data_IF_244405624791
#
_entry.id   IF_244405624791
#
_cell.length_a   1.000
_cell.length_b   1.000
_cell.length_c   1.000
_cell.angle_alpha   90.00
_cell.angle_beta   90.00
_cell.angle_gamma   90.00
#
_symmetry.space_group_name_H-M   'P 1'
#
loop_
_entity.id
_entity.type
_entity.pdbx_description
1 polymer ?
#
# COMPACT_ATOMS: atom_id res chain seq x y z
N UNK A 1 -31.07 -9.15 1.61
CA UNK A 1 -30.16 -9.10 2.06
C UNK A 1 -30.42 -8.94 3.62
N UNK A 2 -30.02 -9.11 4.49
CA UNK A 2 -30.43 -8.58 6.16
C UNK A 2 -29.82 -7.28 5.97
N UNK A 3 -30.45 -6.41 7.58
CA UNK A 3 -30.30 -5.07 7.91
C UNK A 3 -28.38 -4.87 7.82
N UNK A 4 -27.85 -5.87 8.66
CA UNK A 4 -26.55 -5.40 8.50
C UNK A 4 -25.60 -5.62 7.61
N UNK A 5 -26.43 -6.68 6.35
CA UNK A 5 -25.68 -5.94 4.99
C UNK A 5 -25.87 -5.09 4.38
N UNK A 6 -27.55 -4.77 4.40
CA UNK A 6 -27.71 -2.93 4.07
C UNK A 6 -26.59 -2.23 4.69
N UNK A 7 -26.96 -1.92 5.98
CA UNK A 7 -26.41 -0.76 6.53
C UNK A 7 -24.80 -0.93 6.63
N UNK A 8 -23.85 -2.28 6.32
CA UNK A 8 -22.45 -2.12 6.26
C UNK A 8 -22.34 -1.90 4.47
N UNK A 9 -23.39 -1.98 3.85
CA UNK A 9 -23.09 -1.32 2.09
C UNK A 9 -23.33 -0.37 1.82
N UNK A 10 -23.66 0.64 3.29
CA UNK A 10 -23.92 2.19 3.33
C UNK A 10 -22.89 2.74 3.74
N UNK A 11 -22.01 2.03 5.17
CA UNK A 11 -20.68 2.07 5.51
C UNK A 11 -19.71 2.24 4.55
N UNK A 12 -20.26 1.50 3.81
CA UNK A 12 -18.62 0.94 3.24
C UNK A 12 -18.43 1.99 1.45
N UNK A 13 -19.32 2.79 1.66
CA UNK A 13 -19.49 3.65 0.54
C UNK A 13 -18.11 5.01 1.03
N UNK A 14 -17.91 5.01 2.39
CA UNK A 14 -17.73 6.23 3.14
C UNK A 14 -15.91 5.25 3.66
N UNK A 15 -16.36 4.29 4.52
CA UNK A 15 -15.04 3.31 5.30
C UNK A 15 -15.18 2.12 4.89
N UNK A 16 -13.40 1.71 4.40
CA UNK A 16 -13.63 0.30 5.47
C UNK A 16 -14.28 -0.32 6.60
N UNK A 17 -14.99 -1.47 6.70
CA UNK A 17 -15.41 -1.79 7.83
C UNK A 17 -14.34 -3.36 8.21
N UNK A 18 -13.10 -2.55 9.60
CA UNK A 18 -12.58 -3.99 9.62
C UNK A 18 -13.29 -5.17 10.42
N UNK A 19 -12.73 -6.38 10.49
CA UNK A 19 -12.88 -7.45 10.52
C UNK A 19 -13.23 -7.25 12.66
N UNK A 20 -14.20 -8.17 12.84
CA UNK A 20 -14.43 -8.05 14.27
C UNK A 20 -15.31 -6.43 14.75
N UNK A 21 -16.10 -5.88 13.48
CA UNK A 21 -16.80 -4.86 14.08
C UNK A 21 -17.33 -5.11 14.60
N UNK A 22 -18.35 -3.76 15.19
CA UNK A 22 -19.84 -3.74 15.72
C UNK A 22 -20.22 -3.07 15.12
N UNK A 23 -21.71 -2.46 14.54
CA UNK A 23 -22.64 -1.56 14.24
C UNK A 23 -23.67 -1.29 15.59
N UNK A 24 -23.78 0.18 15.84
CA UNK A 24 -24.96 0.07 16.84
C UNK A 24 -25.62 0.93 16.03
N UNK A 25 -27.22 1.03 16.42
CA UNK A 25 -28.12 1.59 15.83
C UNK A 25 -28.52 2.34 16.89
N UNK A 26 -28.76 3.59 16.96
CA UNK A 26 -29.56 4.76 17.87
C UNK A 26 -30.62 5.55 16.82
N UNK A 27 -32.28 5.64 17.84
CA UNK A 27 -33.10 6.08 17.62
C UNK A 27 -33.37 7.95 17.62
N UNK A 28 -33.33 9.13 17.34
CA UNK A 28 -33.77 10.37 17.68
C UNK A 28 -34.61 10.09 19.02
N UNK A 29 -33.73 10.66 19.97
CA UNK A 29 -34.79 10.83 21.21
C UNK A 29 -34.89 9.91 22.10
N UNK A 30 -34.13 8.81 21.97
CA UNK A 30 -33.93 7.56 22.75
C UNK A 30 -32.52 7.46 23.29
N UNK A 31 -32.19 6.63 24.62
CA UNK A 31 -30.82 7.16 25.61
C UNK A 31 -29.98 5.72 25.08
N UNK A 32 -30.71 4.89 24.52
CA UNK A 32 -30.43 3.41 24.20
C UNK A 32 -29.73 3.24 23.22
N UNK A 33 -28.71 2.73 22.92
CA UNK A 33 -27.92 1.79 21.53
C UNK A 33 -27.76 0.76 21.45
N UNK A 34 -28.68 0.21 20.27
CA UNK A 34 -28.82 -1.26 19.96
C UNK A 34 -27.68 -2.16 18.58
N UNK A 35 -27.09 -2.86 19.26
CA UNK A 35 -26.07 -3.64 17.81
C UNK A 35 -27.29 -4.13 16.80
N UNK A 36 -26.71 -4.13 15.21
CA UNK A 36 -27.21 -4.37 14.59
C UNK A 36 -27.72 -6.04 14.33
N UNK A 37 -26.86 -6.92 15.03
CA UNK A 37 -26.50 -8.20 15.45
C UNK A 37 -27.59 -8.32 16.42
N UNK A 38 -27.91 -7.86 17.55
CA UNK A 38 -29.16 -8.24 18.15
C UNK A 38 -30.18 -8.06 17.75
N UNK A 39 -30.15 -6.77 17.11
CA UNK A 39 -32.00 -6.67 16.33
C UNK A 39 -31.63 -7.57 14.94
N UNK A 40 -30.40 -8.30 14.62
CA UNK A 40 -31.27 -9.16 13.23
C UNK A 40 -31.78 -9.03 12.86
N UNK A 41 -32.84 -10.00 12.94
CA UNK A 41 -34.22 -10.25 11.45
C UNK A 41 -35.33 -9.69 12.36
N UNK A 42 -35.28 -9.16 13.48
CA UNK A 42 -36.57 -7.95 13.87
C UNK A 42 -36.28 -7.08 14.35
N UNK A 43 -35.21 -5.98 12.85
CA UNK A 43 -35.51 -4.82 12.75
C UNK A 43 -36.60 -3.97 12.73
N UNK A 44 -37.47 -4.65 12.01
CA UNK A 44 -38.86 -3.90 11.53
C UNK A 44 -39.84 -3.48 13.07
N UNK A 45 -39.72 -4.99 13.88
CA UNK A 45 -40.52 -4.71 15.09
C UNK A 45 -39.73 -3.44 15.85
N UNK A 46 -38.25 -3.81 16.24
CA UNK A 46 -37.71 -2.46 16.86
C UNK A 46 -38.24 -1.28 16.17
N UNK A 47 -37.76 -0.99 15.33
CA UNK A 47 -38.64 0.77 14.76
C UNK A 47 -39.98 0.87 14.99
N UNK A 48 -40.87 -0.47 14.74
CA UNK A 48 -42.01 -0.11 15.10
C UNK A 48 -42.20 0.78 16.53
N UNK A 49 -41.43 -0.56 17.23
CA UNK A 49 -41.12 0.01 19.27
C UNK A 49 -40.79 1.66 19.02
N UNK A 50 -39.75 1.95 18.45
CA UNK A 50 -39.51 3.33 18.63
C UNK A 50 -40.10 4.41 17.49
N UNK A 51 -41.48 3.70 17.02
CA UNK A 51 -42.54 4.91 16.86
C UNK A 51 -41.90 5.37 15.22
N UNK A 52 -41.09 4.72 14.57
CA UNK A 52 -40.96 4.03 13.46
C UNK A 52 -40.12 5.43 13.03
N UNK A 53 -39.26 5.85 13.52
CA UNK A 53 -38.72 6.81 13.05
C UNK A 53 -38.14 7.27 11.53
N UNK A 54 -37.79 8.52 11.23
CA UNK A 54 -37.52 8.45 9.51
C UNK A 54 -36.10 8.49 9.22
N UNK A 55 -35.31 8.76 10.35
CA UNK A 55 -33.75 8.37 10.42
C UNK A 55 -33.40 7.62 11.31
N UNK A 56 -31.84 7.07 11.28
CA UNK A 56 -31.72 6.36 12.68
C UNK A 56 -29.75 7.21 12.40
N UNK A 57 -29.10 7.26 13.18
CA UNK A 57 -27.98 7.36 13.60
C UNK A 57 -26.95 6.27 13.73
N UNK A 58 -26.10 5.76 12.83
CA UNK A 58 -25.65 4.14 13.07
C UNK A 58 -24.52 4.68 13.68
N UNK A 59 -23.31 4.40 14.51
CA UNK A 59 -22.43 4.13 14.68
C UNK A 59 -21.41 2.81 14.72
N UNK A 60 -20.51 3.47 13.85
CA UNK A 60 -19.30 2.45 14.27
C UNK A 60 -18.37 2.59 15.20
N UNK A 61 -18.49 1.19 15.85
CA UNK A 61 -17.22 0.72 16.83
C UNK A 61 -15.87 -0.80 16.65
N UNK A 62 -14.86 -0.10 16.24
CA UNK A 62 -14.03 -0.45 15.53
C UNK A 62 -13.59 -1.30 16.20
N UNK A 63 -12.71 -2.90 16.62
CA UNK A 63 -11.61 -3.09 17.05
C UNK A 63 -10.20 -1.73 17.45
N UNK A 64 -9.90 -0.95 16.87
CA UNK A 64 -9.07 -0.03 16.81
C UNK A 64 -9.19 1.03 17.37
N UNK A 65 -10.60 1.08 18.62
CA UNK A 65 -11.16 2.32 19.39
C UNK A 65 -11.28 3.62 18.67
N UNK A 66 -12.21 3.50 17.36
CA UNK A 66 -12.33 4.96 16.75
C UNK A 66 -14.34 4.24 17.04
N UNK A 67 -14.64 5.33 17.94
CA UNK A 67 -15.83 5.33 18.14
C UNK A 67 -16.66 7.06 17.49
N UNK A 68 -15.81 7.38 16.78
CA UNK A 68 -16.47 8.58 16.34
C UNK A 68 -17.07 8.97 14.54
N UNK A 69 -16.51 7.75 14.44
CA UNK A 69 -17.65 7.32 12.79
C UNK A 69 -19.32 7.14 13.17
N UNK A 70 -19.83 8.44 12.73
CA UNK A 70 -21.35 8.23 12.83
C UNK A 70 -21.84 8.42 11.05
N UNK A 71 -23.23 8.05 11.05
CA UNK A 71 -24.17 7.94 9.99
C UNK A 71 -25.23 8.71 10.52
N UNK A 72 -26.06 9.66 9.91
CA UNK A 72 -27.77 9.30 9.95
C UNK A 72 -28.10 9.04 8.44
N UNK A 73 -28.45 7.71 8.48
CA UNK A 73 -29.15 6.87 7.38
C UNK A 73 -31.06 7.28 7.98
N UNK A 74 -31.91 6.93 6.63
CA UNK A 74 -33.17 6.77 6.27
C UNK A 74 -33.67 5.67 6.52
N UNK A 75 -34.69 5.34 7.40
CA UNK A 75 -35.40 4.31 7.53
C UNK A 75 -35.78 3.09 5.86
N UNK A 76 -35.96 4.50 5.34
CA UNK A 76 -36.63 4.12 4.08
C UNK A 76 -35.02 2.81 3.21
N UNK A 77 -34.19 3.35 3.21
CA UNK A 77 -33.10 2.29 2.80
C UNK A 77 -32.85 0.90 2.88
N UNK A 78 -33.17 0.82 4.44
CA UNK A 78 -33.73 -0.60 4.70
C UNK A 78 -34.61 -1.81 4.35
N UNK A 79 -35.61 -0.82 3.32
CA UNK A 79 -37.02 -1.39 2.38
C UNK A 79 -36.25 -1.73 1.11
N UNK A 80 -35.69 -1.22 0.57
CA UNK A 80 -34.61 -0.50 -0.71
C UNK A 80 -32.83 -1.18 -0.64
N UNK A 81 -32.52 -2.26 -0.86
CA UNK A 81 -31.17 -2.44 -0.73
C UNK A 81 -30.68 -0.93 -1.39
N UNK A 82 -29.32 -0.63 -1.10
CA UNK A 82 -28.54 0.37 -2.11
C UNK A 82 -28.61 -0.05 -3.78
N UNK A 83 -28.46 0.61 -4.40
CA UNK A 83 -27.95 0.07 -5.78
C UNK A 83 -26.70 -0.76 -5.50
N UNK A 84 -26.37 -1.69 -5.35
CA UNK A 84 -25.22 -2.52 -5.38
C UNK A 84 -24.57 -2.11 -5.80
N UNK A 85 -23.06 -1.59 -5.44
CA UNK A 85 -21.61 -1.02 -6.24
C UNK A 85 -21.86 -1.79 -7.22
N UNK A 86 -21.62 -1.17 -8.69
CA UNK A 86 -21.34 -2.39 -9.83
C UNK A 86 -19.76 -2.77 -8.99
N UNK A 87 -19.56 -4.05 -9.36
CA UNK A 87 -18.19 -4.53 -8.90
C UNK A 87 -17.06 -4.04 -9.82
N UNK A 88 -17.34 -2.32 -9.91
CA UNK A 88 -15.95 -2.28 -10.67
C UNK A 88 -14.43 -2.88 -10.65
N UNK A 89 -14.37 -3.59 -11.31
CA UNK A 89 -12.53 -4.17 -11.62
C UNK A 89 -12.20 -3.50 -10.57
N UNK A 90 -11.07 -3.80 -10.06
CA UNK A 90 -10.08 -2.84 -9.19
C UNK A 90 -9.27 -2.06 -9.81
N UNK A 91 -9.06 -0.80 -9.58
CA UNK A 91 -7.92 -0.26 -10.46
C UNK A 91 -6.85 -0.34 -10.65
N UNK A 92 -6.27 -1.56 -9.71
CA UNK A 92 -4.97 -2.35 -10.09
C UNK A 92 -4.94 -2.92 -10.96
N UNK A 93 -6.43 -3.89 -11.46
CA UNK A 93 -6.36 -5.24 -12.07
C UNK A 93 -6.60 -4.55 -14.06
N UNK A 94 -7.19 -3.30 -13.87
CA UNK A 94 -7.48 -2.40 -14.84
C UNK A 94 -6.23 -2.06 -15.15
N UNK A 95 -5.63 -1.10 -14.80
CA UNK A 95 -4.15 -0.92 -14.94
C UNK A 95 -2.96 -1.90 -15.20
N UNK A 96 -3.40 -3.20 -14.43
CA UNK A 96 -2.20 -4.49 -15.40
C UNK A 96 -2.40 -4.94 -16.45
N UNK A 97 -3.92 -4.99 -16.39
CA UNK A 97 -4.52 -5.44 -17.96
C UNK A 97 -3.96 -4.34 -18.87
N UNK A 98 -4.06 -3.21 -18.80
CA UNK A 98 -3.91 -2.19 -20.24
C UNK A 98 -2.19 -2.04 -20.26
N UNK A 99 -1.45 -2.54 -19.11
CA UNK A 99 0.07 -3.00 -19.78
C UNK A 99 0.59 -4.19 -20.47
N UNK A 100 -0.38 -4.89 -20.01
CA UNK A 100 -0.44 -6.04 -20.19
C UNK A 100 -1.43 -6.13 -21.99
N UNK A 101 -1.80 -6.12 -22.40
CA UNK A 101 -2.32 -5.43 -23.66
C UNK A 101 -1.51 -4.56 -24.55
N UNK A 102 -0.48 -3.93 -23.81
CA UNK A 102 0.59 -3.03 -24.63
C UNK A 102 1.86 -3.57 -24.96
N UNK A 103 2.46 -4.04 -23.76
CA UNK A 103 3.91 -5.10 -23.57
C UNK A 103 3.95 -6.02 -23.66
N UNK A 104 2.69 -6.88 -23.27
CA UNK A 104 2.65 -8.25 -23.07
C UNK A 104 2.55 -9.05 -22.05
N UNK A 105 2.04 -10.19 -21.96
CA UNK A 105 1.95 -10.57 -20.03
C UNK A 105 3.44 -11.47 -19.75
N UNK A 106 4.42 -12.16 -20.65
CA UNK A 106 5.75 -12.13 -20.52
C UNK A 106 6.46 -11.02 -19.85
N UNK A 107 6.20 -9.59 -20.74
CA UNK A 107 7.05 -9.04 -20.20
C UNK A 107 6.47 -8.38 -18.51
N UNK A 108 5.36 -8.21 -18.51
CA UNK A 108 4.61 -7.73 -17.36
C UNK A 108 4.84 -8.55 -15.92
N UNK A 109 4.52 -9.92 -16.53
CA UNK A 109 5.09 -10.92 -14.98
C UNK A 109 6.39 -10.92 -14.89
N UNK A 110 7.01 -10.78 -15.72
CA UNK A 110 8.93 -10.33 -15.51
C UNK A 110 9.43 -9.36 -14.90
N UNK A 111 8.93 -8.46 -15.04
CA UNK A 111 8.81 -7.16 -14.15
C UNK A 111 8.49 -7.20 -12.37
N UNK A 112 7.03 -8.39 -12.37
CA UNK A 112 6.34 -8.62 -11.11
C UNK A 112 7.52 -9.30 -10.68
N UNK A 113 7.77 -10.47 -10.89
CA UNK A 113 8.84 -11.51 -10.60
C UNK A 113 10.07 -11.12 -10.19
N UNK A 114 10.95 -9.96 -11.04
CA UNK A 114 12.35 -9.32 -10.42
C UNK A 114 12.05 -8.32 -9.40
N UNK A 115 11.29 -7.40 -9.29
CA UNK A 115 10.82 -7.29 -8.18
C UNK A 115 10.83 -7.76 -6.97
N UNK A 116 9.96 -9.06 -6.43
CA UNK A 116 10.11 -10.04 -5.94
C UNK A 116 11.41 -10.78 -5.81
N UNK A 117 12.29 -11.11 -6.45
CA UNK A 117 13.26 -11.77 -6.55
C UNK A 117 14.32 -10.64 -6.11
N UNK A 118 14.51 -9.62 -6.52
CA UNK A 118 15.67 -8.37 -6.22
C UNK A 118 15.35 -8.23 -5.02
N UNK A 119 14.06 -8.13 -4.55
CA UNK A 119 13.70 -7.41 -3.05
C UNK A 119 14.56 -8.39 -1.58
N UNK A 120 14.10 -9.74 -2.51
CA UNK A 120 14.64 -11.22 -1.44
C UNK A 120 16.19 -11.21 -1.61
N UNK A 121 16.83 -10.98 -2.46
CA UNK A 121 18.56 -10.85 -2.67
C UNK A 121 18.97 -9.81 -2.30
N UNK A 122 18.29 -8.69 -1.78
CA UNK A 122 18.66 -7.18 -1.38
C UNK A 122 18.43 -7.28 0.34
N UNK A 123 17.45 -8.02 0.05
CA UNK A 123 16.94 -8.06 1.89
C UNK A 123 18.34 -9.34 2.59
N UNK A 124 18.35 -10.40 2.13
CA UNK A 124 19.16 -11.30 2.00
C UNK A 124 20.47 -11.05 2.18
N UNK A 125 21.00 -9.67 1.42
CA UNK A 125 22.54 -9.34 1.34
C UNK A 125 22.22 -8.47 2.47
N UNK A 126 21.42 -7.80 2.93
CA UNK A 126 21.20 -6.69 4.16
C UNK A 126 21.49 -7.53 5.42
N UNK A 127 20.62 -8.65 6.03
CA UNK A 127 20.57 -9.58 7.10
C UNK A 127 22.28 -9.79 6.77
N UNK A 128 22.32 -10.56 6.12
CA UNK A 128 24.32 -11.27 6.04
C UNK A 128 25.27 -10.17 6.66
N UNK A 129 24.97 -8.83 5.79
CA UNK A 129 26.07 -8.11 6.02
C UNK A 129 25.61 -7.44 7.95
N UNK A 130 24.57 -7.28 7.96
CA UNK A 130 24.05 -6.29 9.37
C UNK A 130 23.58 -7.17 10.03
N UNK A 131 23.39 -8.84 10.33
CA UNK A 131 22.52 -9.33 11.32
C UNK A 131 21.39 -8.79 11.21
N UNK A 132 20.64 -8.10 10.22
CA UNK A 132 18.85 -8.02 10.75
C UNK A 132 18.33 -9.40 10.56
N UNK A 133 17.59 -9.34 11.70
CA UNK A 133 16.94 -10.73 12.21
C UNK A 133 15.71 -10.19 11.82
N UNK A 134 14.83 -8.95 11.66
CA UNK A 134 13.61 -8.90 11.52
C UNK A 134 12.41 -9.12 10.45
N UNK A 135 11.17 -9.03 10.31
CA UNK A 135 10.66 -9.54 9.69
C UNK A 135 10.88 -9.10 7.98
N UNK A 136 10.56 -10.18 6.87
CA UNK A 136 11.19 -9.68 5.75
C UNK A 136 9.69 -8.43 5.24
N UNK A 137 9.75 -7.82 4.47
CA UNK A 137 8.61 -6.94 3.97
C UNK A 137 7.79 -7.88 2.91
N UNK A 138 6.60 -7.42 3.25
CA UNK A 138 5.49 -7.90 2.08
C UNK A 138 5.71 -6.87 0.90
N UNK A 139 5.95 -7.73 -0.15
CA UNK A 139 5.82 -6.78 -1.83
C UNK A 139 5.00 -7.01 -2.15
N UNK A 140 4.57 -5.51 -2.29
CA UNK A 140 3.00 -5.48 -3.44
C UNK A 140 3.73 -4.54 -4.44
N UNK A 141 3.32 -5.09 -5.90
CA UNK A 141 2.89 -4.74 -7.01
C UNK A 141 2.06 -3.68 -7.26
N UNK A 142 1.61 -2.44 -7.51
CA UNK A 142 0.68 -1.64 -7.73
C UNK A 142 0.65 -0.78 -9.18
N UNK A 143 -0.07 -1.54 -10.34
CA UNK A 143 0.25 -1.01 -11.50
C UNK A 143 -0.51 0.56 -11.60
N UNK A 144 -1.85 0.49 -10.91
CA UNK A 144 -2.19 1.87 -10.97
C UNK A 144 -1.97 2.71 -9.80
N UNK A 145 -1.19 2.46 -8.96
CA UNK A 145 -0.81 3.87 -8.05
C UNK A 145 0.24 4.79 -8.76
N UNK A 146 0.30 5.63 -8.24
CA UNK A 146 1.65 6.95 -9.06
C UNK A 146 2.54 6.89 -8.76
N UNK A 147 2.77 6.65 -6.99
CA UNK A 147 4.36 6.42 -6.40
C UNK A 147 4.17 5.07 -5.81
N UNK A 148 5.58 4.69 -5.74
CA UNK A 148 6.20 3.59 -4.57
C UNK A 148 6.51 3.98 -3.25
N UNK A 149 6.19 3.34 -2.47
CA UNK A 149 6.30 3.43 -0.99
C UNK A 149 6.96 2.61 -0.25
N UNK A 150 7.69 2.50 0.94
CA UNK A 150 7.94 1.63 1.88
C UNK A 150 7.88 1.91 3.34
N UNK A 151 7.38 0.97 4.11
CA UNK A 151 6.78 1.29 5.44
C UNK A 151 7.05 0.22 6.02
N UNK A 152 7.13 0.41 7.57
CA UNK A 152 7.26 -0.51 8.61
C UNK A 152 7.04 -2.06 8.14
N UNK A 153 5.84 -2.59 7.46
CA UNK A 153 5.73 -4.10 7.68
C UNK A 153 5.55 -4.24 5.77
N UNK A 154 5.89 -3.13 5.07
CA UNK A 154 5.45 -3.70 3.47
C UNK A 154 5.94 -2.44 2.50
N UNK A 155 6.58 -3.05 1.49
CA UNK A 155 6.60 -2.24 0.16
C UNK A 155 5.73 -2.22 -0.75
N UNK A 156 5.35 -0.99 -1.46
CA UNK A 156 4.45 -0.90 -2.85
C UNK A 156 5.39 -0.85 -3.63
N UNK A 157 5.65 -1.30 -5.14
CA UNK A 157 6.35 -0.79 -6.24
C UNK A 157 5.36 -0.77 -7.28
N UNK A 158 5.25 0.78 -7.43
CA UNK A 158 4.32 1.14 -8.30
C UNK A 158 5.42 1.59 -9.96
N UNK A 159 5.32 0.24 -10.56
CA UNK A 159 6.46 0.37 -11.89
C UNK A 159 5.54 1.36 -13.37
N UNK A 160 4.17 1.25 -12.90
CA UNK A 160 3.49 1.90 -13.78
C UNK A 160 4.14 3.07 -14.97
N UNK A 161 4.96 4.25 -14.65
CA UNK A 161 5.56 5.58 -15.18
C UNK A 161 6.57 4.44 -16.32
N UNK A 162 7.00 3.52 -15.57
CA UNK A 162 8.01 2.29 -16.66
C UNK A 162 7.29 1.95 -17.83
N UNK A 163 6.34 1.97 -18.14
CA UNK A 163 5.82 0.97 -18.81
C UNK A 163 4.29 2.36 -18.98
N UNK A 164 4.57 3.78 -19.60
CA UNK A 164 3.98 4.31 -20.45
C UNK A 164 3.96 3.98 -21.60
N UNK A 165 2.98 4.16 -22.75
CA UNK A 165 2.85 4.11 -23.81
C UNK A 165 4.23 5.42 -24.59
N UNK A 166 3.70 6.73 -23.90
CA UNK A 166 4.14 8.06 -24.81
C UNK A 166 5.85 7.47 -24.21
N UNK A 167 6.71 6.87 -25.14
CA UNK A 167 7.85 7.05 -25.13
C UNK A 167 8.67 7.85 -25.76
N UNK A 168 9.47 8.62 -25.48
CA UNK A 168 10.16 9.63 -26.31
C UNK A 168 10.72 9.12 -27.70
N UNK A 169 10.70 9.79 -28.69
CA UNK A 169 11.26 10.11 -29.68
C UNK A 169 12.90 10.17 -30.10
N UNK A 170 13.40 9.30 -29.97
CA UNK A 170 15.00 9.65 -30.16
C UNK A 170 15.33 8.89 -31.17
N UNK A 171 15.61 9.84 -32.74
CA UNK A 171 16.28 9.56 -33.82
C UNK A 171 15.52 8.59 -34.31
N UNK A 172 13.55 8.83 -34.70
CA UNK A 172 12.78 8.61 -34.72
C UNK A 172 12.69 7.09 -34.23
N UNK A 173 12.99 6.75 -33.39
CA UNK A 173 12.51 5.53 -32.54
C UNK A 173 12.05 5.85 -31.26
N UNK A 174 11.22 5.11 -30.99
CA UNK A 174 10.25 5.30 -29.85
C UNK A 174 10.67 4.39 -28.59
N UNK A 175 11.68 5.62 -27.86
CA UNK A 175 12.77 4.79 -26.87
C UNK A 175 11.54 5.00 -25.04
N UNK A 176 11.71 4.29 -24.20
CA UNK A 176 11.89 4.46 -22.92
C UNK A 176 12.21 5.84 -22.47
N UNK A 177 12.14 6.55 -21.59
CA UNK A 177 12.82 7.30 -20.88
C UNK A 177 14.13 6.66 -20.38
N UNK A 178 15.33 6.94 -20.88
CA UNK A 178 16.57 6.25 -20.31
C UNK A 178 16.35 6.58 -19.12
N UNK A 179 15.88 7.70 -17.99
CA UNK A 179 16.61 8.33 -16.98
C UNK A 179 15.94 7.77 -15.72
N UNK A 180 16.09 7.37 -14.61
CA UNK A 180 15.82 6.98 -13.55
C UNK A 180 16.09 8.46 -12.47
N UNK A 181 14.63 8.97 -11.79
CA UNK A 181 15.62 9.98 -11.42
C UNK A 181 15.27 10.17 -9.34
N UNK A 182 16.53 10.28 -8.80
CA UNK A 182 16.40 10.59 -7.80
C UNK A 182 15.69 12.07 -7.01
N UNK A 183 15.44 12.37 -6.32
CA UNK A 183 15.65 13.01 -5.18
C UNK A 183 16.44 14.44 -5.19
N UNK A 184 15.94 15.62 -5.62
CA UNK A 184 16.86 16.71 -5.74
C UNK A 184 18.21 16.99 -4.87
N UNK A 185 18.09 16.60 -3.68
CA UNK A 185 19.07 16.19 -2.48
C UNK A 185 20.14 15.22 -2.46
N UNK A 186 19.55 13.96 -3.39
CA UNK A 186 20.67 13.07 -3.86
C UNK A 186 20.87 12.91 -5.26
N UNK A 187 20.28 13.19 -6.08
CA UNK A 187 19.98 13.25 -7.44
C UNK A 187 21.45 13.52 -8.27
N UNK A 188 22.71 14.06 -7.37
CA UNK A 188 24.07 14.44 -7.95
C UNK A 188 24.86 13.47 -7.49
N UNK A 189 24.75 12.63 -6.45
CA UNK A 189 25.14 11.39 -5.64
C UNK A 189 25.60 10.30 -6.60
N UNK A 190 26.80 10.34 -6.93
CA UNK A 190 27.51 9.33 -7.27
C UNK A 190 27.07 7.66 -7.81
N UNK A 191 26.72 7.23 -6.10
CA UNK A 191 26.23 5.92 -5.79
C UNK A 191 24.92 5.64 -5.52
N UNK A 192 24.22 7.00 -5.21
CA UNK A 192 22.71 6.61 -5.05
C UNK A 192 21.87 7.41 -5.76
N UNK A 193 22.39 8.54 -6.79
CA UNK A 193 21.86 9.72 -7.26
C UNK A 193 21.11 8.35 -8.83
N UNK A 194 20.53 10.04 -9.75
CA UNK A 194 19.97 9.46 -10.85
C UNK A 194 20.71 9.01 -11.53
N UNK A 195 20.40 7.84 -12.38
CA UNK A 195 21.46 7.74 -14.15
C UNK A 195 20.26 7.23 -14.99
N UNK A 196 21.33 6.93 -16.05
CA UNK A 196 20.71 6.30 -17.24
C UNK A 196 20.77 5.48 -17.59
N UNK A 197 19.81 4.60 -17.65
CA UNK A 197 19.60 2.90 -18.35
C UNK A 197 18.65 2.86 -19.07
N UNK A 198 18.87 2.46 -20.81
CA UNK A 198 17.92 1.31 -21.87
C UNK A 198 17.01 0.36 -21.08
N UNK A 199 17.50 -0.55 -20.13
CA UNK A 199 16.56 -1.30 -19.52
C UNK A 199 15.92 -0.95 -18.64
N UNK A 200 14.75 -1.38 -18.94
CA UNK A 200 13.20 -0.96 -17.83
C UNK A 200 14.05 -1.84 -16.33
N UNK A 201 13.76 -2.82 -16.41
CA UNK A 201 14.61 -3.57 -15.38
C UNK A 201 15.39 -3.02 -14.05
N UNK A 202 16.55 -2.32 -15.27
CA UNK A 202 17.61 -1.61 -13.87
C UNK A 202 16.95 -0.26 -13.35
N UNK A 203 15.92 0.29 -13.67
CA UNK A 203 14.94 1.25 -13.37
C UNK A 203 14.03 0.29 -11.91
N UNK A 204 13.27 -0.59 -12.13
CA UNK A 204 12.82 -1.55 -11.43
C UNK A 204 13.74 -1.79 -10.08
N UNK A 205 14.49 -2.23 -10.10
CA UNK A 205 15.79 -2.64 -9.51
C UNK A 205 16.28 -1.12 -8.48
N UNK A 206 16.09 -0.20 -9.06
CA UNK A 206 16.85 0.92 -8.23
C UNK A 206 15.75 1.61 -7.52
N UNK A 207 14.03 1.23 -7.67
CA UNK A 207 12.99 1.78 -7.25
C UNK A 207 13.05 0.62 -5.84
N UNK A 208 13.43 -0.81 -6.39
CA UNK A 208 12.88 -1.60 -5.28
C UNK A 208 13.85 -1.45 -4.22
N UNK A 209 15.36 -1.18 -4.71
CA UNK A 209 16.56 -0.44 -3.76
C UNK A 209 15.76 0.95 -2.72
N UNK A 210 15.46 1.59 -3.65
CA UNK A 210 14.98 2.81 -2.76
C UNK A 210 13.81 2.51 -1.35
N UNK A 211 12.64 1.59 -1.62
CA UNK A 211 11.53 1.39 -0.74
C UNK A 211 12.17 0.26 -0.03
N UNK A 212 12.91 -0.73 -0.73
CA UNK A 212 13.23 -1.68 1.06
C UNK A 212 14.40 -0.40 1.49
N UNK A 213 14.87 0.70 1.31
CA UNK A 213 15.71 1.26 2.41
C UNK A 213 14.97 2.22 3.28
N UNK A 214 13.49 2.44 2.95
CA UNK A 214 12.39 3.04 3.96
C UNK A 214 12.56 1.60 4.87
N UNK A 215 11.74 0.75 4.00
CA UNK A 215 11.49 -0.40 5.14
C UNK A 215 12.46 -0.73 6.43
N UNK A 216 13.88 -1.02 5.88
CA UNK A 216 15.17 -1.16 6.85
C UNK A 216 15.32 0.12 7.57
N UNK A 217 15.27 1.69 6.96
CA UNK A 217 15.08 2.80 8.03
C UNK A 217 14.25 2.37 8.88
N UNK A 218 13.05 2.28 8.83
CA UNK A 218 12.15 2.12 9.92
C UNK A 218 12.00 0.90 10.49
N UNK A 219 13.05 0.07 10.15
CA UNK A 219 13.00 -1.38 11.44
C UNK A 219 14.54 -1.56 11.64
N UNK A 220 15.15 -0.25 11.53
CA UNK A 220 16.54 -0.23 12.55
C UNK A 220 16.49 -0.27 14.23
N UNK A 221 15.58 -0.44 15.09
CA UNK A 221 15.29 -1.06 16.51
C UNK A 221 16.02 -1.88 16.28
N UNK A 222 17.37 -1.61 17.85
CA UNK A 222 17.84 -3.07 18.26
C UNK A 222 17.78 -4.46 18.23
N UNK A 223 16.40 -4.35 18.69
CA UNK A 223 15.61 -5.93 18.83
C UNK A 223 15.50 -6.41 17.52
N UNK A 224 16.10 -5.95 16.62
CA UNK A 224 15.80 -6.63 14.75
C UNK A 224 16.87 -7.37 14.65
N UNK A 225 18.17 -6.80 15.13
CA UNK A 225 19.56 -7.02 14.98
C UNK A 225 20.21 -7.69 15.95
N UNK A 226 21.26 -9.36 15.61
CA UNK A 226 22.48 -10.07 16.00
C UNK A 226 23.30 -9.67 15.72
N UNK A 227 24.17 -8.87 16.58
CA UNK A 227 25.64 -7.98 16.29
C UNK A 227 26.52 -8.88 16.26
N UNK A 228 26.02 -10.25 17.23
CA UNK A 228 26.90 -11.15 17.23
C UNK A 228 27.50 -11.82 16.06
N UNK A 229 26.57 -11.89 14.61
CA UNK A 229 26.45 -12.84 13.44
C UNK A 229 26.52 -11.68 12.51
N UNK A 230 27.27 -9.96 12.38
CA UNK A 230 26.74 -9.28 11.81
C UNK A 230 28.36 -9.29 11.32
N UNK A 231 28.19 -8.71 9.83
CA UNK A 231 29.97 -8.30 9.26
C UNK A 231 29.88 -7.10 9.60
N UNK A 232 29.12 -6.26 9.37
CA UNK A 232 29.48 -4.98 9.73
C UNK A 232 27.71 -4.26 10.86
N UNK A 233 28.10 -3.30 11.30
CA UNK A 233 27.39 -2.62 12.18
C UNK A 233 26.59 -1.42 11.32
N UNK A 234 25.47 -1.21 11.88
CA UNK A 234 24.65 0.09 11.56
C UNK A 234 25.54 1.11 12.34
N UNK A 235 25.96 2.40 11.45
CA UNK A 235 26.61 3.19 11.78
C UNK A 235 25.74 4.09 12.81
N UNK A 236 25.59 4.92 13.88
CA UNK A 236 25.18 5.57 14.50
C UNK A 236 24.45 7.10 13.81
N UNK A 237 23.67 6.77 13.35
CA UNK A 237 22.96 8.05 12.37
C UNK A 237 21.67 8.58 12.92
N UNK A 238 21.04 8.92 12.35
CA UNK A 238 19.29 8.95 12.60
C UNK A 238 18.97 8.67 11.47
N UNK A 239 18.05 7.56 11.81
CA UNK A 239 17.24 7.06 10.51
C UNK A 239 16.09 7.08 11.10
N UNK A 240 15.55 8.34 11.67
CA UNK A 240 13.78 8.67 11.75
C UNK A 240 13.99 9.89 10.86
N UNK A 241 14.74 10.49 10.05
CA UNK A 241 14.52 11.73 8.82
C UNK A 241 14.29 10.55 7.80
N UNK A 242 13.43 10.90 7.13
CA UNK A 242 13.20 10.54 5.83
C UNK A 242 14.18 11.02 4.68
N UNK A 243 14.48 9.89 4.06
CA UNK A 243 15.88 10.05 2.61
C UNK A 243 17.09 11.31 3.50
N UNK A 244 17.37 11.36 4.89
CA UNK A 244 18.27 11.35 5.93
C UNK A 244 19.35 10.61 6.02
N UNK A 245 20.41 11.14 6.45
CA UNK A 245 21.79 10.30 6.68
C UNK A 245 21.80 8.44 6.84
N UNK A 246 20.30 8.22 7.60
CA UNK A 246 20.09 6.90 8.10
C UNK A 246 19.76 6.23 6.53
N UNK A 247 18.91 6.91 5.79
CA UNK A 247 18.10 6.19 4.73
C UNK A 247 18.97 6.06 3.77
N UNK A 248 20.04 6.82 3.38
CA UNK A 248 21.00 7.40 2.82
C UNK A 248 21.82 5.86 2.68
N UNK A 249 22.49 5.70 4.03
CA UNK A 249 23.71 4.72 3.80
C UNK A 249 23.08 3.61 4.13
N UNK A 250 21.42 3.63 3.87
CA UNK A 250 21.39 1.74 3.83
C UNK A 250 20.96 1.56 2.07
N UNK A 251 20.38 2.89 1.80
CA UNK A 251 20.37 3.13 0.30
C UNK A 251 21.61 2.53 -0.63
N UNK A 252 22.42 3.45 -0.26
CA UNK A 252 23.44 2.73 -0.80
C UNK A 252 23.88 1.35 -0.93
N UNK A 253 23.80 1.20 0.37
CA UNK A 253 24.30 -0.61 0.37
C UNK A 253 23.33 -0.66 -0.37
N UNK A 254 22.33 -1.14 -0.71
CA UNK A 254 21.20 -1.96 -1.30
C UNK A 254 21.37 -1.57 -2.99
N UNK A 255 22.17 0.10 -2.95
CA UNK A 255 22.53 0.29 -4.68
C UNK A 255 23.98 -0.82 -5.13
N UNK A 256 24.30 -1.26 -4.51
CA UNK A 256 25.89 -1.56 -4.90
C UNK A 256 25.71 -2.34 -6.10
N UNK A 257 24.85 -3.84 -5.98
CA UNK A 257 24.65 -4.30 -7.08
C UNK A 257 24.12 -4.25 -8.39
N UNK A 258 23.08 -3.08 -8.40
CA UNK A 258 23.02 -2.23 -9.63
C UNK A 258 24.06 -1.47 -10.67
N UNK A 259 24.65 -0.49 -9.15
CA UNK A 259 26.16 -0.13 -9.36
C UNK A 259 27.23 -0.63 -10.04
N UNK A 260 26.88 -1.65 -9.66
CA UNK A 260 28.53 -2.71 -10.57
C UNK A 260 28.00 -3.33 -11.66
N UNK A 261 26.75 -3.35 -12.16
CA UNK A 261 26.19 -3.37 -13.36
C UNK A 261 25.70 -2.26 -14.33
N UNK A 262 25.52 -1.34 -14.26
CA UNK A 262 25.48 0.18 -14.78
C UNK A 262 27.08 0.92 -15.00
N UNK A 263 27.98 0.66 -14.44
CA UNK A 263 29.21 0.62 -14.31
C UNK A 263 30.12 -0.43 -14.85
#
# INVERSE_FOLDING_TARGET
MTPRQIIASHIRQYRTIPAGSIIWLHAPGFEDFVSVDEVGRSLDTWLEKMGMPSELTIHLDTPEGDFEDQWCLETAILKQPPPVREVVEPAKVIARRERVAVFGEKTIVTAERIIQLYTDYLANMFRREFGYIGKSPDVRVNWAAKNSWGGHRNITISPGYLYEPDLVEIYGQRIFACHFHEYAHVCMDNEIGSFYSINRLDHLKALVAHELAHFFQFNTHPRNFESQNAKQQLPRLDYRTPHGKGWQFIYRHLKKPLNLRLN
#
